data_IF_803232317728
#
_entry.id   IF_803232317728
#
_cell.length_a   1.000
_cell.length_b   1.000
_cell.length_c   1.000
_cell.angle_alpha   90.00
_cell.angle_beta   90.00
_cell.angle_gamma   90.00
#
_symmetry.space_group_name_H-M   'P 1'
#
loop_
_entity.id
_entity.type
_entity.pdbx_description
1 polymer ?
#
# COMPACT_ATOMS: atom_id res chain seq x y z
N UNK A 1 19.32 20.56 -17.29
CA UNK A 1 18.22 20.62 -15.88
C UNK A 1 16.84 20.29 -15.75
N UNK A 2 16.72 19.54 -14.76
CA UNK A 2 15.46 18.78 -14.21
C UNK A 2 14.32 19.09 -14.77
N UNK A 3 13.32 19.30 -14.78
CA UNK A 3 12.16 19.35 -15.50
C UNK A 3 11.04 19.06 -14.14
N UNK A 4 9.94 19.65 -13.62
CA UNK A 4 9.12 18.98 -12.34
C UNK A 4 8.53 18.03 -12.71
N UNK A 5 8.20 17.58 -13.99
CA UNK A 5 7.69 15.87 -14.90
C UNK A 5 8.70 15.12 -14.61
N UNK A 6 10.43 15.41 -14.51
CA UNK A 6 11.51 14.65 -14.46
C UNK A 6 11.12 14.38 -12.90
N UNK A 7 10.54 15.01 -11.74
CA UNK A 7 10.62 14.65 -10.85
C UNK A 7 10.10 13.58 -10.47
N UNK A 8 9.09 13.14 -10.91
CA UNK A 8 8.23 12.12 -11.15
C UNK A 8 8.25 11.00 -11.26
N UNK A 9 9.69 10.65 -12.31
CA UNK A 9 10.49 10.03 -13.29
C UNK A 9 10.89 8.36 -11.82
N UNK A 10 10.66 7.56 -11.98
CA UNK A 10 11.22 6.34 -11.55
C UNK A 10 12.15 5.45 -11.94
N UNK A 11 12.95 6.06 -13.11
CA UNK A 11 13.84 5.04 -14.07
C UNK A 11 14.97 4.26 -12.96
N UNK A 12 15.64 3.74 -13.12
CA UNK A 12 16.14 2.57 -12.50
C UNK A 12 15.92 2.61 -11.08
N UNK A 13 14.54 2.72 -10.56
CA UNK A 13 14.24 2.47 -9.20
C UNK A 13 13.55 1.26 -9.10
N UNK A 14 13.59 0.26 -8.08
CA UNK A 14 13.40 -0.87 -7.68
C UNK A 14 12.11 -1.04 -6.70
N UNK A 15 10.77 -0.78 -7.08
CA UNK A 15 9.63 -0.91 -6.48
C UNK A 15 9.30 -2.48 -5.39
N UNK A 16 9.22 -2.83 -4.42
CA UNK A 16 8.28 -3.98 -3.70
C UNK A 16 6.84 -3.83 -3.20
N UNK A 17 5.88 -4.37 -3.99
CA UNK A 17 4.42 -4.55 -3.68
C UNK A 17 3.89 -5.48 -2.93
N UNK A 18 3.48 -4.88 -2.12
CA UNK A 18 2.82 -6.34 -1.25
C UNK A 18 1.09 -6.23 -1.86
N UNK A 19 0.69 -7.84 -1.85
CA UNK A 19 -0.72 -7.47 -2.12
C UNK A 19 -1.37 -7.30 -3.91
N UNK A 20 -0.19 -7.40 -4.24
CA UNK A 20 -0.17 -7.00 -6.00
C UNK A 20 -1.03 -7.72 -6.82
N UNK A 21 -1.67 -9.00 -6.09
CA UNK A 21 -2.37 -9.54 -7.19
C UNK A 21 -3.45 -9.34 -8.24
N UNK A 22 -3.90 -8.10 -7.29
CA UNK A 22 -5.60 -7.80 -7.96
C UNK A 22 -5.70 -6.05 -7.29
N UNK A 23 -6.78 -6.08 -7.84
CA UNK A 23 -7.02 -4.36 -7.31
C UNK A 23 -6.08 -3.19 -7.33
N UNK A 24 -6.31 -2.78 -5.50
CA UNK A 24 -5.14 -1.02 -5.13
C UNK A 24 -3.41 -1.52 -5.55
N UNK A 25 -3.26 -3.17 -5.01
CA UNK A 25 -1.68 -3.06 -5.48
C UNK A 25 -1.30 -3.23 -6.65
N UNK A 26 -2.42 -4.14 -7.57
CA UNK A 26 -2.02 -4.36 -8.70
C UNK A 26 -2.02 -2.97 -9.98
N UNK A 27 -2.86 -1.92 -9.20
CA UNK A 27 -2.92 -1.10 -10.15
C UNK A 27 -1.73 0.02 -9.56
N UNK A 28 -1.30 0.27 -8.14
CA UNK A 28 -0.21 0.73 -7.30
C UNK A 28 1.26 0.52 -8.68
N UNK A 29 1.41 -0.99 -8.37
CA UNK A 29 2.60 -1.83 -9.05
C UNK A 29 2.64 -1.02 -10.72
N UNK A 30 1.67 -1.13 -11.39
CA UNK A 30 1.29 -1.10 -12.69
C UNK A 30 1.81 0.94 -12.71
N UNK A 31 1.37 1.61 -11.91
CA UNK A 31 1.38 2.78 -12.37
C UNK A 31 2.81 3.53 -11.75
N UNK A 32 3.46 2.54 -10.97
CA UNK A 32 4.85 2.74 -10.53
C UNK A 32 5.76 2.64 -11.87
N UNK A 33 5.33 1.33 -12.39
CA UNK A 33 5.88 0.61 -13.67
C UNK A 33 5.51 1.77 -14.93
N UNK A 34 4.38 2.30 -14.82
CA UNK A 34 4.30 3.50 -15.89
C UNK A 34 5.50 4.71 -15.44
N UNK A 35 5.77 4.92 -14.50
CA UNK A 35 6.67 5.98 -13.97
C UNK A 35 7.82 5.86 -14.31
N UNK A 36 8.38 4.00 -14.16
CA UNK A 36 9.77 3.83 -15.06
C UNK A 36 10.02 2.96 -13.95
N UNK A 37 9.74 2.48 -13.04
CA UNK A 37 10.56 1.55 -12.17
C UNK A 37 10.23 0.03 -12.65
N UNK A 38 11.29 -0.75 -11.71
CA UNK A 38 10.88 -1.99 -11.99
C UNK A 38 10.65 -2.95 -10.87
N UNK A 39 9.36 -3.61 -10.69
CA UNK A 39 8.69 -4.20 -9.44
C UNK A 39 8.34 -5.37 -9.22
N UNK A 40 9.18 -5.65 -7.76
CA UNK A 40 8.59 -6.96 -7.29
C UNK A 40 7.38 -6.84 -6.62
N UNK A 41 6.66 -8.26 -7.10
CA UNK A 41 5.21 -7.89 -7.02
C UNK A 41 5.18 -9.63 -5.87
N UNK A 42 4.30 -9.14 -4.99
CA UNK A 42 4.08 -10.06 -4.00
C UNK A 42 2.91 -10.65 -3.59
N UNK A 43 2.24 -12.08 -3.52
CA UNK A 43 1.27 -12.40 -3.14
C UNK A 43 0.73 -13.80 -2.93
N UNK A 44 -0.44 -13.82 -2.49
CA UNK A 44 -0.40 -15.92 -1.99
C UNK A 44 -1.37 -16.34 -3.66
N UNK A 45 -1.91 -15.19 -4.27
CA UNK A 45 -2.13 -16.54 -5.57
C UNK A 45 -1.42 -15.47 -6.72
N UNK A 46 -1.74 -16.28 -8.00
CA UNK A 46 -1.60 -15.83 -9.27
C UNK A 46 -0.92 -14.48 -9.39
N UNK A 47 0.29 -13.68 -9.78
CA UNK A 47 0.96 -12.41 -10.22
C UNK A 47 0.99 -12.20 -11.56
N UNK A 48 0.83 -13.21 -12.29
CA UNK A 48 1.23 -13.28 -13.76
C UNK A 48 0.60 -12.19 -14.74
N UNK A 49 -0.86 -11.90 -14.06
CA UNK A 49 -1.54 -10.64 -14.73
C UNK A 49 -0.82 -9.59 -14.63
N UNK A 50 -0.38 -9.01 -13.88
CA UNK A 50 0.17 -7.85 -12.84
C UNK A 50 1.53 -7.86 -13.58
N UNK A 51 2.20 -9.33 -13.41
CA UNK A 51 3.54 -8.87 -14.10
C UNK A 51 3.82 -8.82 -15.60
N UNK A 52 2.69 -9.44 -16.28
CA UNK A 52 2.53 -9.33 -17.97
C UNK A 52 2.37 -7.78 -18.23
N UNK A 53 1.29 -6.94 -17.99
CA UNK A 53 1.50 -5.87 -17.48
C UNK A 53 2.51 -4.49 -17.19
N UNK A 54 3.65 -5.14 -16.40
CA UNK A 54 4.85 -4.17 -16.38
C UNK A 54 5.43 -4.52 -17.16
N UNK A 55 5.60 -6.32 -17.47
CA UNK A 55 6.77 -6.28 -18.71
C UNK A 55 6.63 -5.59 -19.81
N UNK A 56 4.99 -5.54 -20.10
CA UNK A 56 4.30 -4.86 -21.36
C UNK A 56 4.70 -3.19 -21.56
N UNK A 57 4.59 -2.83 -20.58
CA UNK A 57 5.84 -1.60 -20.74
C UNK A 57 7.10 -1.37 -20.42
N UNK A 58 8.18 -2.60 -20.52
CA UNK A 58 9.69 -2.81 -21.28
C UNK A 58 10.28 -2.62 -19.85
N UNK A 59 9.37 -2.86 -18.46
CA UNK A 59 9.78 -2.67 -17.25
C UNK A 59 10.04 -4.24 -16.56
N UNK A 60 10.93 -4.46 -15.82
CA UNK A 60 11.00 -5.74 -15.14
C UNK A 60 10.00 -6.11 -14.31
N UNK A 61 9.76 -7.18 -14.17
CA UNK A 61 8.93 -7.89 -12.70
C UNK A 61 8.87 -8.84 -12.38
N UNK A 62 8.95 -9.57 -11.08
CA UNK A 62 9.17 -10.06 -10.23
C UNK A 62 8.51 -10.89 -9.28
N UNK A 63 7.88 -12.01 -9.88
CA UNK A 63 6.57 -12.28 -9.27
C UNK A 63 6.74 -13.28 -7.61
N UNK A 64 6.91 -12.58 -6.49
CA UNK A 64 7.15 -13.59 -5.19
C UNK A 64 5.99 -13.95 -4.65
N UNK A 65 5.81 -14.93 -4.32
CA UNK A 65 4.50 -16.03 -3.77
C UNK A 65 5.01 -16.32 -2.64
N UNK A 66 4.03 -15.69 -1.48
CA UNK A 66 4.26 -15.40 -0.35
C UNK A 66 2.91 -15.33 0.35
N UNK A 67 2.85 -15.38 1.96
CA UNK A 67 1.79 -15.37 2.83
C UNK A 67 2.33 -13.95 3.84
N UNK A 68 1.88 -12.98 3.84
CA UNK A 68 2.48 -12.39 4.85
C UNK A 68 1.56 -12.27 6.54
N UNK A 69 0.99 -13.20 6.23
CA UNK A 69 1.02 -14.16 7.86
C UNK A 69 1.30 -14.94 8.23
N UNK A 70 2.25 -15.36 7.64
CA UNK A 70 3.26 -16.09 8.29
C UNK A 70 4.78 -15.34 8.32
N UNK A 71 4.87 -14.47 9.37
CA UNK A 71 6.25 -14.06 9.79
C UNK A 71 7.49 -14.49 9.06
N UNK A 72 7.40 -15.56 9.42
CA UNK A 72 8.53 -16.77 8.69
C UNK A 72 8.94 -16.29 7.14
N UNK A 73 7.61 -16.39 6.69
CA UNK A 73 7.79 -15.98 5.18
C UNK A 73 8.46 -14.70 4.85
N UNK A 74 8.24 -13.37 5.39
CA UNK A 74 8.97 -11.97 5.39
C UNK A 74 10.36 -11.88 5.06
N UNK A 75 11.50 -12.40 5.80
CA UNK A 75 12.89 -12.10 5.27
C UNK A 75 12.71 -12.58 3.65
N UNK A 76 12.44 -14.08 3.30
CA UNK A 76 12.42 -14.37 2.02
C UNK A 76 11.95 -13.10 0.75
N UNK A 77 11.09 -12.76 1.33
CA UNK A 77 10.92 -11.70 0.49
C UNK A 77 11.69 -10.59 0.01
N UNK A 78 12.05 -9.94 1.11
CA UNK A 78 13.34 -8.85 0.73
C UNK A 78 14.72 -9.62 0.21
N UNK A 79 15.04 -10.77 0.56
CA UNK A 79 16.28 -11.72 -0.09
C UNK A 79 15.43 -11.95 -1.46
N UNK A 80 14.64 -12.34 -2.33
CA UNK A 80 14.36 -12.72 -3.43
C UNK A 80 14.47 -11.65 -4.51
N UNK A 81 14.13 -10.08 -3.72
CA UNK A 81 13.66 -9.00 -4.39
C UNK A 81 15.43 -8.74 -4.47
N UNK A 82 16.11 -8.66 -3.63
CA UNK A 82 17.00 -8.16 -3.74
C UNK A 82 18.31 -9.30 -4.35
N UNK A 83 18.02 -10.34 -4.75
CA UNK A 83 18.89 -11.53 -5.03
C UNK A 83 18.78 -10.89 -7.35
N UNK A 84 17.30 -11.05 -7.43
CA UNK A 84 16.79 -10.40 -8.65
C UNK A 84 17.41 -8.82 -9.23
N UNK A 85 17.24 -7.72 -8.73
CA UNK A 85 17.57 -6.03 -8.64
C UNK A 85 18.42 -6.09 -8.05
N UNK A 86 19.02 -6.45 -7.25
CA UNK A 86 20.50 -6.04 -6.43
C UNK A 86 19.67 -5.04 -5.18
N UNK A 87 18.77 -4.45 -5.17
CA UNK A 87 18.16 -3.51 -3.95
C UNK A 87 16.96 -3.13 -4.17
N UNK A 88 15.93 -2.56 -3.20
CA UNK A 88 14.89 -1.78 -3.06
C UNK A 88 14.86 -0.59 -2.96
N UNK A 89 14.32 0.13 -3.71
CA UNK A 89 14.44 2.06 -3.23
C UNK A 89 13.22 2.47 -2.73
N UNK A 90 11.30 1.13 -2.98
CA UNK A 90 10.51 1.97 -2.96
C UNK A 90 9.58 0.89 -2.40
N UNK A 91 9.08 0.45 -1.03
CA UNK A 91 8.41 -0.29 -0.95
C UNK A 91 6.63 0.05 -0.34
N UNK A 92 5.53 -0.52 -0.90
CA UNK A 92 4.74 -0.22 -0.51
C UNK A 92 3.44 -1.40 0.16
N UNK A 93 3.68 -1.33 1.14
CA UNK A 93 2.90 -2.09 1.93
C UNK A 93 1.67 -1.80 1.65
N UNK A 94 0.82 -2.78 0.93
CA UNK A 94 -1.06 -2.71 0.76
C UNK A 94 -1.50 -4.31 1.13
N UNK A 95 -0.30 -5.38 0.97
CA UNK A 95 -1.20 -6.06 1.53
C UNK A 95 -2.29 -5.97 2.76
N UNK A 96 -3.43 -6.55 2.65
CA UNK A 96 -4.37 -6.02 3.87
C UNK A 96 -5.77 -7.03 3.69
N UNK A 97 -5.88 -7.54 4.66
CA UNK A 97 -7.44 -8.14 4.39
C UNK A 97 -8.33 -7.63 5.85
N UNK A 98 -9.38 -7.79 5.50
CA UNK A 98 -10.58 -7.13 6.42
C UNK A 98 -11.63 -8.78 7.07
N UNK A 99 -12.04 -8.89 7.88
CA UNK A 99 -12.90 -9.41 9.07
C UNK A 99 -14.00 -8.60 9.61
N UNK A 100 -15.36 -9.54 9.27
CA UNK A 100 -16.91 -8.66 9.68
C UNK A 100 -17.21 -9.25 10.41
N UNK A 101 -17.49 -8.40 11.74
CA UNK A 101 -18.75 -9.44 12.74
C UNK A 101 -18.71 -8.38 13.77
N UNK A 102 -19.98 -8.59 14.58
CA UNK A 102 -20.45 -7.71 15.56
C UNK A 102 -19.13 -7.71 16.33
N UNK A 103 -19.41 -6.80 17.54
CA UNK A 103 -18.26 -6.50 18.32
C UNK A 103 -17.88 -7.54 19.69
N UNK A 104 -18.95 -7.82 19.64
CA UNK A 104 -19.49 -8.62 20.68
C UNK A 104 -18.83 -10.14 20.75
N UNK A 105 -19.23 -10.47 19.79
CA UNK A 105 -18.80 -12.20 18.76
C UNK A 105 -17.93 -12.13 17.77
N UNK A 106 -16.62 -10.92 18.03
CA UNK A 106 -15.46 -10.87 17.33
C UNK A 106 -14.97 -11.90 17.94
N UNK A 107 -13.94 -13.11 16.58
CA UNK A 107 -13.00 -13.79 17.18
C UNK A 107 -12.16 -13.45 17.37
N UNK A 108 -10.85 -14.28 18.49
CA UNK A 108 -9.45 -14.11 18.60
C UNK A 108 -8.70 -14.15 17.18
N UNK A 109 -9.37 -15.06 16.49
CA UNK A 109 -8.82 -15.89 15.37
C UNK A 109 -8.92 -14.86 14.05
N UNK A 110 -10.54 -13.85 13.88
CA UNK A 110 -10.07 -13.37 13.16
C UNK A 110 -9.88 -11.60 13.66
N UNK A 111 -9.07 -11.48 14.83
CA UNK A 111 -8.35 -10.53 14.86
C UNK A 111 -7.22 -10.46 14.87
N UNK A 112 -6.22 -11.79 15.00
CA UNK A 112 -5.12 -12.08 15.23
C UNK A 112 -4.59 -12.17 13.38
N UNK A 113 -5.58 -12.91 12.40
CA UNK A 113 -5.49 -12.69 11.17
C UNK A 113 -4.77 -11.29 10.65
N UNK A 114 -6.33 -10.72 10.97
CA UNK A 114 -6.26 -8.81 10.58
C UNK A 114 -4.73 -8.07 10.95
N UNK A 115 -4.72 -8.77 12.31
CA UNK A 115 -3.12 -7.64 12.54
C UNK A 115 -2.48 -8.31 11.89
N UNK A 116 -2.17 -9.83 11.84
CA UNK A 116 -1.09 -10.68 11.58
C UNK A 116 -0.42 -9.74 10.15
N UNK A 117 -1.44 -9.61 9.49
CA UNK A 117 -1.46 -9.13 7.79
C UNK A 117 -1.55 -7.89 7.85
N UNK A 118 -2.12 -6.76 7.96
CA UNK A 118 -2.14 -5.77 8.36
C UNK A 118 -1.16 -5.04 9.35
N UNK A 119 -0.80 -5.24 10.18
CA UNK A 119 0.39 -4.49 11.06
C UNK A 119 1.41 -5.20 11.02
N UNK A 120 1.10 -6.29 11.50
CA UNK A 120 2.92 -7.27 11.78
C UNK A 120 3.68 -7.40 10.78
N UNK A 121 3.08 -7.91 9.33
CA UNK A 121 3.39 -7.93 8.20
C UNK A 121 4.49 -6.47 7.70
N UNK A 122 3.55 -5.07 7.86
CA UNK A 122 3.79 -4.06 7.95
C UNK A 122 4.87 -3.54 8.24
N UNK A 123 5.21 -3.53 9.53
CA UNK A 123 6.05 -3.28 10.63
C UNK A 123 7.55 -4.49 9.98
N UNK A 124 7.30 -5.25 10.46
CA UNK A 124 8.26 -6.22 10.24
C UNK A 124 9.46 -6.09 8.80
N UNK A 125 8.23 -6.07 7.10
CA UNK A 125 9.00 -6.32 6.23
C UNK A 125 9.84 -4.49 5.88
N UNK A 126 8.90 -3.49 6.58
CA UNK A 126 9.69 -1.87 6.72
C UNK A 126 11.08 -2.22 7.45
N UNK A 127 10.65 -3.24 8.45
CA UNK A 127 12.26 -2.95 9.58
C UNK A 127 13.10 -3.43 8.78
N UNK A 128 13.31 -4.87 7.55
CA UNK A 128 13.96 -5.04 6.80
C UNK A 128 14.44 -4.07 5.84
N UNK A 129 13.42 -3.62 4.85
CA UNK A 129 13.83 -2.53 4.20
C UNK A 129 14.85 -1.42 4.40
N UNK A 130 14.23 -0.68 5.66
CA UNK A 130 14.94 0.08 6.76
C UNK A 130 16.47 0.03 6.52
N UNK A 131 16.59 -1.34 7.38
CA UNK A 131 18.28 -1.75 7.81
C UNK A 131 18.77 -1.99 6.42
N UNK A 132 18.07 -2.27 5.12
CA UNK A 132 18.51 -2.75 3.99
C UNK A 132 19.44 -1.16 3.40
N UNK A 133 18.49 -0.38 3.34
CA UNK A 133 18.60 1.04 2.85
C UNK A 133 19.54 1.91 3.83
N UNK A 134 19.99 1.67 4.96
CA UNK A 134 20.76 2.19 5.65
C UNK A 134 21.88 1.34 5.31
N UNK A 135 21.98 0.50 5.50
CA UNK A 135 23.33 -0.37 4.91
C UNK A 135 24.03 -0.26 3.91
N UNK A 136 23.76 0.40 3.03
CA UNK A 136 23.56 0.82 1.32
C UNK A 136 23.80 2.68 1.30
N UNK A 137 23.60 3.01 2.44
CA UNK A 137 23.42 4.50 2.70
C UNK A 137 23.01 5.60 1.28
N UNK A 138 22.03 4.69 1.04
CA UNK A 138 21.18 5.21 0.15
C UNK A 138 19.61 5.74 0.57
N UNK A 139 18.85 6.11 -0.22
CA UNK A 139 17.83 6.56 -0.07
C UNK A 139 16.64 5.84 -0.46
N UNK A 140 15.67 6.07 0.40
CA UNK A 140 14.40 5.13 0.23
C UNK A 140 13.16 5.41 0.34
N UNK A 141 11.78 5.04 -0.12
CA UNK A 141 10.72 5.47 0.11
C UNK A 141 10.07 4.20 0.66
N UNK A 142 8.80 4.60 1.96
CA UNK A 142 7.93 4.03 1.98
C UNK A 142 6.23 4.47 2.18
N UNK A 143 5.74 3.73 1.27
CA UNK A 143 4.41 3.83 1.34
C UNK A 143 3.49 2.71 1.98
N UNK A 144 2.50 3.26 3.18
CA UNK A 144 1.47 2.19 3.66
C UNK A 144 0.58 2.55 2.84
N UNK A 145 -0.55 1.55 2.98
CA UNK A 145 -1.64 1.71 2.69
C UNK A 145 -2.41 1.91 3.89
N UNK A 146 -3.09 3.18 4.03
CA UNK A 146 -3.68 3.29 5.55
C UNK A 146 -5.53 3.09 5.39
N UNK A 147 -6.22 3.76 5.67
CA UNK A 147 -8.01 3.76 5.13
C UNK A 147 -8.32 5.21 6.10
N UNK A 148 -9.80 5.76 5.50
CA UNK A 148 -10.56 6.49 5.94
C UNK A 148 -10.85 5.51 7.66
N UNK A 149 -10.79 5.20 7.54
CA UNK A 149 -10.81 4.02 9.23
C UNK A 149 -9.41 4.50 10.00
N UNK A 150 -8.67 5.04 9.69
CA UNK A 150 -7.52 5.41 10.07
C UNK A 150 -7.71 6.77 11.33
N UNK A 151 -8.83 7.66 10.37
CA UNK A 151 -9.48 8.67 11.20
C UNK A 151 -10.82 8.78 11.48
N UNK A 152 -11.40 7.86 11.26
CA UNK A 152 -12.76 7.27 11.73
C UNK A 152 -13.24 6.03 12.14
N UNK A 153 -13.85 6.06 12.70
CA UNK A 153 -14.64 4.54 13.17
C UNK A 153 -15.32 3.58 11.88
N UNK A 154 -15.09 2.25 12.05
CA UNK A 154 -15.87 1.88 10.84
C UNK A 154 -16.98 0.50 12.01
N UNK A 155 -17.88 -0.04 11.26
CA UNK A 155 -19.11 -1.08 11.77
C UNK A 155 -18.21 -1.99 11.37
N UNK A 156 -18.22 -3.03 12.43
CA UNK A 156 -18.26 -4.54 12.32
C UNK A 156 -16.65 -5.01 11.73
N UNK A 157 -15.56 -4.15 12.34
CA UNK A 157 -14.76 -4.29 11.38
C UNK A 157 -13.40 -3.53 12.64
N UNK A 158 -13.40 -4.76 13.68
CA UNK A 158 -13.14 -3.88 14.64
C UNK A 158 -11.65 -4.65 14.66
N UNK A 159 -10.69 -4.97 13.96
CA UNK A 159 -9.24 -5.72 14.11
C UNK A 159 -8.83 -4.90 12.56
N UNK A 160 -9.57 -4.47 11.80
CA UNK A 160 -9.04 -3.51 10.63
C UNK A 160 -8.84 -2.19 10.74
N UNK A 161 -9.98 -1.88 11.75
CA UNK A 161 -9.49 -0.50 11.85
C UNK A 161 -8.46 0.17 12.82
N UNK A 162 -9.12 -0.75 13.95
CA UNK A 162 -7.29 -1.38 14.53
C UNK A 162 -5.99 -1.31 14.01
N UNK A 163 -5.92 -1.69 12.94
CA UNK A 163 -4.84 -1.87 12.19
C UNK A 163 -4.38 -0.74 11.67
N UNK A 164 -5.37 -0.33 11.00
CA UNK A 164 -5.60 1.22 10.23
C UNK A 164 -4.71 2.23 10.57
N UNK A 165 -5.41 2.34 12.32
CA UNK A 165 -5.26 3.63 12.91
C UNK A 165 -3.87 3.40 13.17
N UNK A 166 -3.57 1.76 13.57
CA UNK A 166 -2.08 1.66 13.99
C UNK A 166 -0.79 1.94 13.04
N UNK A 167 -1.00 1.78 11.95
CA UNK A 167 -0.13 2.05 10.40
C UNK A 167 -0.31 3.35 10.40
N UNK A 168 -1.20 4.32 10.36
CA UNK A 168 -1.60 5.93 10.52
C UNK A 168 -0.24 6.37 11.65
N UNK A 169 -0.44 6.14 12.84
CA UNK A 169 0.49 6.16 13.71
C UNK A 169 1.95 5.76 13.32
N UNK A 170 2.19 4.38 13.35
CA UNK A 170 3.66 3.76 12.83
C UNK A 170 4.15 4.71 12.08
N UNK A 171 3.27 5.59 10.47
CA UNK A 171 3.89 6.26 9.22
C UNK A 171 4.33 7.64 10.58
N UNK A 172 3.77 8.28 10.83
CA UNK A 172 4.16 9.28 11.79
C UNK A 172 5.68 8.77 12.66
N UNK A 173 5.50 7.89 13.23
CA UNK A 173 6.70 7.75 13.98
C UNK A 173 7.67 7.41 13.21
N UNK A 174 7.86 6.17 12.09
CA UNK A 174 8.82 6.35 11.25
C UNK A 174 8.95 7.30 10.34
N UNK A 175 8.61 8.29 9.99
CA UNK A 175 9.20 9.54 9.66
C UNK A 175 9.78 10.27 10.73
N UNK A 176 9.48 10.39 11.36
CA UNK A 176 10.56 11.24 12.37
C UNK A 176 12.00 10.95 13.01
N UNK A 177 12.15 8.95 13.19
CA UNK A 177 13.23 8.43 13.44
C UNK A 177 14.05 8.26 11.60
N UNK A 178 13.33 8.27 10.55
CA UNK A 178 13.85 7.79 9.59
C UNK A 178 14.24 8.98 8.10
N UNK A 179 13.57 10.08 8.78
CA UNK A 179 13.47 11.48 7.50
C UNK A 179 15.34 11.78 7.89
N UNK A 180 15.92 12.32 8.69
CA UNK A 180 16.92 12.35 8.75
C UNK A 180 18.25 11.53 8.13
N UNK A 181 17.58 9.99 7.89
CA UNK A 181 18.52 9.21 7.31
C UNK A 181 17.98 8.60 6.24
N UNK A 182 17.13 10.29 5.13
CA UNK A 182 17.37 9.81 4.15
C UNK A 182 16.31 9.15 3.26
N UNK A 183 15.01 8.30 4.30
CA UNK A 183 14.31 7.22 3.91
C UNK A 183 12.51 8.64 4.42
N UNK A 184 11.54 8.83 3.28
CA UNK A 184 10.45 9.20 3.42
C UNK A 184 9.60 7.87 3.23
N UNK A 185 8.78 8.27 4.88
CA UNK A 185 7.58 7.34 5.14
C UNK A 185 6.06 8.06 5.19
N UNK A 186 5.70 7.45 4.30
CA UNK A 186 3.84 8.14 3.85
C UNK A 186 2.93 7.23 3.89
N UNK A 187 1.69 7.60 4.16
CA UNK A 187 0.61 6.98 3.62
C UNK A 187 -0.67 7.13 2.41
N UNK A 188 -1.13 6.52 2.03
CA UNK A 188 -2.40 6.94 1.32
C UNK A 188 -3.73 5.96 2.27
N UNK A 189 -4.49 6.97 2.35
CA UNK A 189 -5.93 6.47 3.32
C UNK A 189 -6.87 6.46 1.76
N UNK A 190 -6.86 5.16 1.31
CA UNK A 190 -8.34 5.23 0.03
C UNK A 190 -9.75 5.26 0.74
N UNK A 191 -10.89 5.41 0.04
CA UNK A 191 -12.03 6.01 0.28
C UNK A 191 -12.47 4.62 -0.29
N UNK A 192 -14.10 4.83 -0.43
CA UNK A 192 -14.41 3.95 -0.94
C UNK A 192 -14.18 3.35 -2.47
N UNK A 193 -13.62 2.43 -2.82
CA UNK A 193 -12.90 1.80 -4.37
C UNK A 193 -13.92 0.36 -4.42
N UNK A 194 -13.57 0.34 -5.89
CA UNK A 194 -14.19 -1.15 -6.03
C UNK A 194 -13.64 -1.94 -6.57
N UNK A 195 -13.61 -2.73 -5.18
CA UNK A 195 -12.39 -3.65 -5.11
C UNK A 195 -13.38 -4.98 -4.63
N UNK A 196 -12.73 -6.13 -4.76
CA UNK A 196 -13.47 -7.03 -4.49
C UNK A 196 -14.01 -7.22 -2.99
N UNK A 197 -13.16 -6.51 -2.00
CA UNK A 197 -13.63 -6.65 -0.73
C UNK A 197 -14.54 -5.40 -0.66
N UNK A 198 -15.19 -5.05 -1.35
CA UNK A 198 -16.61 -3.80 -1.30
C UNK A 198 -17.59 -4.56 -2.17
N UNK A 199 -17.19 -5.65 -3.04
CA UNK A 199 -18.55 -5.82 -4.12
C UNK A 199 -19.29 -6.45 -3.29
N UNK A 200 -19.82 -6.96 -1.95
CA UNK A 200 -20.73 -6.88 -1.25
C UNK A 200 -21.65 -5.46 -1.11
N UNK A 201 -20.71 -4.50 -0.44
CA UNK A 201 -21.21 -3.30 0.09
C UNK A 201 -22.12 -2.52 -1.52
N UNK A 202 -21.36 -3.04 -2.68
CA UNK A 202 -21.77 -2.55 -3.91
C UNK A 202 -23.01 -3.52 -4.38
N UNK A 203 -23.23 -4.14 -4.21
CA UNK A 203 -24.29 -5.23 -4.37
C UNK A 203 -25.78 -5.11 -3.67
N UNK A 204 -24.80 -4.40 -2.88
CA UNK A 204 -26.73 -4.20 -1.64
C UNK A 204 -27.01 -2.86 -2.03
N UNK A 205 -28.18 -2.39 -2.47
CA UNK A 205 -28.75 -1.18 -3.02
C UNK A 205 -28.46 -0.14 -2.16
N UNK A 206 -28.98 -0.71 -0.82
CA UNK A 206 -29.39 0.54 0.69
C UNK A 206 -28.08 1.06 1.04
N UNK A 207 -26.87 -0.08 0.87
CA UNK A 207 -25.62 0.80 0.75
C UNK A 207 -24.86 1.14 0.15
N UNK A 208 -25.26 0.37 -0.91
CA UNK A 208 -24.54 1.74 -2.16
C UNK A 208 -24.95 3.13 -1.95
N UNK A 209 -26.24 3.10 -2.43
CA UNK A 209 -26.80 4.03 -2.14
C UNK A 209 -26.55 5.19 -1.24
N UNK A 210 -25.96 4.94 0.40
CA UNK A 210 -25.95 5.31 1.32
C UNK A 210 -24.84 6.16 1.38
N UNK A 211 -23.40 4.80 0.97
CA UNK A 211 -22.35 5.54 0.02
C UNK A 211 -22.14 6.46 -0.60
N UNK A 212 -23.05 6.59 -1.54
CA UNK A 212 -22.76 7.35 -2.66
C UNK A 212 -23.16 8.63 -2.72
N UNK A 213 -24.22 8.69 -1.93
CA UNK A 213 -24.90 10.00 -1.27
C UNK A 213 -23.77 10.60 -0.45
N UNK A 214 -22.79 10.34 0.40
CA UNK A 214 -22.03 10.73 1.14
C UNK A 214 -20.65 11.15 0.63
N UNK A 215 -20.64 10.54 -0.79
CA UNK A 215 -18.89 10.80 -1.92
C UNK A 215 -19.35 11.79 -2.17
N UNK A 216 -18.40 13.13 -1.87
CA UNK A 216 -18.85 14.37 -3.09
C UNK A 216 -18.60 14.39 -4.01
N UNK A 217 -17.50 13.12 -4.53
CA UNK A 217 -16.89 13.00 -6.12
C UNK A 217 -18.70 12.31 -6.92
N UNK A 218 -19.21 11.46 -6.06
CA UNK A 218 -20.62 10.99 -6.50
C UNK A 218 -20.58 9.68 -7.09
N UNK A 219 -19.14 9.21 -6.79
CA UNK A 219 -18.56 7.66 -7.80
C UNK A 219 -18.17 7.17 -6.48
N UNK A 220 -18.11 5.86 -6.69
CA UNK A 220 -16.72 5.12 -6.15
C UNK A 220 -15.55 5.24 -7.13
N UNK A 221 -14.48 4.75 -6.14
CA UNK A 221 -13.08 5.41 -6.51
C UNK A 221 -12.53 4.01 -7.31
N UNK A 222 -12.04 4.05 -8.11
CA UNK A 222 -11.50 3.14 -9.05
C UNK A 222 -9.76 2.49 -8.47
N UNK A 223 -9.41 1.40 -8.53
CA UNK A 223 -7.82 1.01 -8.83
C UNK A 223 -7.07 2.40 -9.19
N UNK A 224 -7.37 2.58 -10.17
CA UNK A 224 -6.24 3.91 -11.29
C UNK A 224 -6.19 5.01 -10.19
N UNK A 225 -7.05 5.50 -9.49
CA UNK A 225 -6.64 7.10 -8.63
C UNK A 225 -5.85 6.73 -8.03
N UNK A 226 -5.20 5.47 -7.42
CA UNK A 226 -4.28 6.04 -6.50
C UNK A 226 -2.90 5.78 -7.55
N UNK A 227 -3.02 5.30 -8.62
CA UNK A 227 -1.46 5.53 -9.42
C UNK A 227 -0.81 6.78 -9.20
N UNK A 228 -1.61 7.72 -9.46
CA UNK A 228 -1.05 9.63 -9.29
C UNK A 228 -0.50 9.77 -7.84
N UNK A 229 -0.80 9.09 -6.85
CA UNK A 229 -1.09 9.03 -5.11
C UNK A 229 0.65 8.36 -5.13
N UNK A 230 0.41 7.52 -5.45
CA UNK A 230 1.45 6.22 -5.66
C UNK A 230 2.91 6.60 -5.91
N UNK A 231 2.72 7.47 -7.66
CA UNK A 231 3.92 7.49 -8.03
C UNK A 231 4.57 9.13 -7.70
N UNK A 232 3.38 9.86 -7.25
CA UNK A 232 4.09 11.18 -6.51
C UNK A 232 4.81 11.10 -4.88
N UNK A 233 4.49 9.79 -4.42
CA UNK A 233 5.01 9.38 -2.88
C UNK A 233 6.39 8.70 -2.78
N UNK A 234 6.08 8.12 -4.28
CA UNK A 234 7.73 6.93 -4.49
C UNK A 234 8.71 8.01 -5.58
N UNK A 235 8.25 9.28 -5.66
CA UNK A 235 9.08 10.13 -6.63
C UNK A 235 9.84 10.88 -5.67
N UNK A 236 10.82 11.84 -6.56
CA UNK A 236 11.71 12.73 -5.86
C UNK A 236 10.60 14.40 -5.58
N UNK A 237 9.37 14.13 -6.14
CA UNK A 237 8.34 15.74 -6.23
C UNK A 237 8.08 15.22 -4.80
N UNK A 238 7.63 14.11 -4.11
CA UNK A 238 7.67 14.34 -2.71
C UNK A 238 8.82 14.18 -1.47
N UNK A 239 10.26 14.65 -1.57
CA UNK A 239 11.34 14.46 -0.68
C UNK A 239 11.13 15.45 0.29
N UNK A 240 10.47 16.50 0.32
CA UNK A 240 10.00 17.02 1.81
C UNK A 240 8.93 16.53 2.14
N UNK A 241 7.99 15.40 1.67
CA UNK A 241 6.40 14.70 2.48
C UNK A 241 7.26 14.08 3.25
N UNK A 242 6.88 14.22 4.60
CA UNK A 242 6.93 13.19 5.47
C UNK A 242 6.11 13.17 6.40
N UNK A 243 6.02 11.64 7.10
CA UNK A 243 4.75 11.13 8.17
C UNK A 243 3.45 11.97 7.90
N UNK A 244 3.06 11.95 6.10
CA UNK A 244 1.58 12.33 6.10
C UNK A 244 1.06 11.55 5.42
N UNK A 245 -0.41 11.04 5.71
CA UNK A 245 -1.37 10.06 5.08
C UNK A 245 -2.22 11.15 3.96
N UNK A 246 -1.95 10.30 2.85
CA UNK A 246 -2.81 11.30 1.58
C UNK A 246 -4.07 10.80 1.76
N UNK A 247 -5.18 11.31 1.43
CA UNK A 247 -6.59 10.69 1.25
C UNK A 247 -6.74 10.78 -0.06
N UNK A 248 -7.20 9.70 -0.65
CA UNK A 248 -8.12 9.61 -1.89
C UNK A 248 -8.78 8.68 -1.76
N UNK A 249 -10.00 9.59 -1.73
CA UNK A 249 -11.37 9.16 -1.53
C UNK A 249 -12.52 9.94 -1.31
N UNK A 250 -12.20 10.96 -2.63
CA UNK A 250 -13.60 11.10 -3.55
C UNK A 250 -14.27 12.83 -2.79
N UNK A 251 -13.43 13.00 -1.25
CA UNK A 251 -13.76 14.31 -0.52
C UNK A 251 -14.52 13.24 0.35
N UNK A 252 -14.50 12.42 0.38
CA UNK A 252 -15.30 10.97 1.97
C UNK A 252 -14.90 12.39 3.10
N UNK A 253 -13.59 12.50 3.42
CA UNK A 253 -13.24 12.82 4.86
C UNK A 253 -13.12 14.50 4.99
N UNK A 254 -13.80 15.21 3.67
CA UNK A 254 -13.87 16.29 3.81
C UNK A 254 -15.34 16.73 4.58
N UNK A 255 -16.14 16.03 4.90
CA UNK A 255 -17.25 16.42 5.65
C UNK A 255 -18.16 15.25 6.58
#
# INVERSE_FOLDING_TARGET
VKTILDRFKLNGKVALVTGATRGLGAAIAVGLAEAGADVALVGTSSLEETEKKIMALGRKALAIKADLSDRKAIPGIMQAAQAHFGHVDILVNNAGIIRRENFDSFTEKDWDDVIGVNLDAVFFLSQLFVKEVIARNAKGKIIHIASMLSYQGGIRVASYTASKSAVHGLTKLMANELASKGINVNAIAPGYMETDNTAQLRADRDRNKAILDRIPSGRWGEPEDLKGAAVFLASEASDYVHGYTLAVDGGWLAR
#
